data_IF_578428006205
#
_entry.id   IF_578428006205
#
_cell.length_a   1.000
_cell.length_b   1.000
_cell.length_c   1.000
_cell.angle_alpha   90.00
_cell.angle_beta   90.00
_cell.angle_gamma   90.00
#
_symmetry.space_group_name_H-M   'P 1'
#
loop_
_entity.id
_entity.type
_entity.pdbx_description
1 polymer ?
#
# COMPACT_ATOMS: atom_id res chain seq x y z
N UNK A 1 3.96 22.19 -1.27
CA UNK A 1 4.17 21.54 0.23
C UNK A 1 5.50 22.03 0.66
N UNK A 2 5.26 21.65 1.88
CA UNK A 2 6.88 21.67 2.45
C UNK A 2 6.94 20.50 2.99
N UNK A 3 8.16 19.90 3.02
CA UNK A 3 8.48 18.49 3.35
C UNK A 3 7.54 17.72 4.38
N UNK A 4 7.87 18.70 5.68
CA UNK A 4 7.59 18.86 7.22
C UNK A 4 5.43 18.48 7.11
N UNK A 5 5.35 18.96 5.86
CA UNK A 5 3.87 19.25 5.80
C UNK A 5 3.60 18.06 5.16
N UNK A 6 4.26 17.24 4.29
CA UNK A 6 4.10 15.88 3.23
C UNK A 6 4.06 14.95 4.34
N UNK A 7 5.29 14.75 5.04
CA UNK A 7 5.48 13.57 6.15
C UNK A 7 4.23 13.79 7.24
N UNK A 8 4.16 15.14 7.98
CA UNK A 8 3.24 14.94 8.80
C UNK A 8 1.59 14.61 8.26
N UNK A 9 1.16 15.23 7.05
CA UNK A 9 -0.20 15.09 6.95
C UNK A 9 -0.64 13.77 5.94
N UNK A 10 0.31 13.21 5.28
CA UNK A 10 0.34 12.01 4.89
C UNK A 10 -0.45 11.00 5.75
N UNK A 11 -1.51 10.36 5.08
CA UNK A 11 -2.33 9.47 5.60
C UNK A 11 -2.76 8.18 4.36
N UNK A 12 -3.12 6.92 4.97
CA UNK A 12 -3.50 6.27 4.21
C UNK A 12 -4.89 6.49 3.42
N UNK A 13 -5.49 6.40 1.92
CA UNK A 13 -6.42 7.02 1.60
C UNK A 13 -7.25 5.68 1.12
N UNK A 14 -8.56 5.34 1.20
CA UNK A 14 -9.66 4.05 1.23
C UNK A 14 -10.74 4.85 0.38
N UNK A 15 -11.17 6.16 -0.28
CA UNK A 15 -11.70 6.20 -1.06
C UNK A 15 -10.90 7.37 -1.97
N UNK A 16 -11.88 7.22 -3.19
CA UNK A 16 -10.82 7.84 -4.26
C UNK A 16 -12.40 8.48 -5.20
N UNK A 17 -12.26 9.65 -5.83
CA UNK A 17 -12.99 10.59 -6.64
C UNK A 17 -12.53 9.82 -7.80
N UNK A 18 -14.12 9.99 -8.71
CA UNK A 18 -13.90 8.74 -10.00
C UNK A 18 -13.65 9.90 -11.05
N UNK A 19 -12.26 10.28 -11.19
CA UNK A 19 -11.45 11.10 -11.63
C UNK A 19 -10.10 10.60 -12.37
N UNK A 20 -9.85 10.89 -13.46
CA UNK A 20 -8.90 10.29 -14.50
C UNK A 20 -7.27 10.81 -13.09
N UNK A 21 -6.38 9.77 -13.42
CA UNK A 21 -5.10 10.74 -13.22
C UNK A 21 -4.32 10.19 -14.62
N UNK A 22 -3.69 11.48 -14.82
CA UNK A 22 -2.86 11.70 -15.62
C UNK A 22 -1.79 10.72 -15.55
N UNK A 23 -1.34 10.14 -16.65
CA UNK A 23 -0.41 9.20 -17.00
C UNK A 23 1.13 10.29 -16.85
N UNK A 24 1.21 11.67 -17.00
CA UNK A 24 2.21 12.66 -16.97
C UNK A 24 2.80 12.66 -15.46
N UNK A 25 1.62 12.67 -14.85
CA UNK A 25 1.68 13.44 -13.05
C UNK A 25 2.08 11.96 -12.78
N UNK A 26 1.69 10.49 -13.16
CA UNK A 26 2.59 9.07 -12.21
C UNK A 26 3.92 8.98 -12.86
N UNK A 27 4.07 9.80 -13.51
CA UNK A 27 5.35 9.77 -14.12
C UNK A 27 6.54 10.62 -13.10
N UNK A 28 5.79 11.74 -12.94
CA UNK A 28 6.61 12.77 -11.91
C UNK A 28 6.85 12.17 -11.14
N UNK A 29 5.66 11.65 -10.15
CA UNK A 29 5.45 10.88 -9.13
C UNK A 29 6.38 9.74 -9.04
N UNK A 30 6.59 8.88 -10.04
CA UNK A 30 7.81 8.13 -9.73
C UNK A 30 9.22 8.16 -10.15
N UNK A 31 9.22 9.52 -11.11
CA UNK A 31 10.83 10.08 -10.99
C UNK A 31 10.99 10.25 -9.30
N UNK A 32 10.90 11.07 -8.74
CA UNK A 32 10.87 11.26 -7.40
C UNK A 32 10.97 10.20 -6.51
N UNK A 33 9.83 8.99 -6.64
CA UNK A 33 10.19 7.85 -5.76
C UNK A 33 11.61 7.36 -6.30
N UNK A 34 11.95 7.08 -7.41
CA UNK A 34 13.43 6.73 -7.53
C UNK A 34 14.63 7.41 -7.40
N UNK A 35 14.25 8.54 -6.78
CA UNK A 35 15.75 9.16 -5.53
C UNK A 35 15.48 8.66 -4.32
N UNK A 36 15.04 7.15 -4.50
CA UNK A 36 15.30 6.59 -3.16
C UNK A 36 16.62 5.85 -2.83
N UNK A 37 17.37 6.00 -1.60
CA UNK A 37 18.31 5.38 -1.21
C UNK A 37 18.56 4.11 -1.64
N UNK A 38 19.45 3.38 -1.98
CA UNK A 38 19.61 1.76 -2.23
C UNK A 38 20.77 1.18 -1.69
N UNK A 39 21.34 0.14 -1.48
CA UNK A 39 21.96 -0.88 -0.93
C UNK A 39 22.83 -0.71 -2.57
N UNK A 40 24.41 -0.10 -2.05
CA UNK A 40 25.32 -0.10 -3.03
C UNK A 40 24.49 0.54 -4.31
N UNK A 41 23.78 1.35 -4.62
CA UNK A 41 22.78 1.82 -5.69
C UNK A 41 21.93 0.72 -6.31
N UNK A 42 22.09 -0.12 -6.20
CA UNK A 42 21.24 -1.65 -6.99
C UNK A 42 20.19 -1.14 -7.32
N UNK A 43 18.85 0.09 -6.97
CA UNK A 43 17.93 -0.21 -7.72
C UNK A 43 17.04 -1.32 -7.71
N UNK A 44 16.56 -1.99 -6.81
CA UNK A 44 16.07 -3.26 -6.98
C UNK A 44 14.33 -3.54 -7.61
N UNK A 45 13.64 -2.47 -7.57
CA UNK A 45 12.43 -1.90 -7.84
C UNK A 45 12.23 -1.90 -9.20
N UNK A 46 11.01 -2.67 -9.39
CA UNK A 46 10.29 -2.69 -10.84
C UNK A 46 8.97 -2.38 -10.40
N UNK A 47 8.15 -1.36 -11.19
CA UNK A 47 7.25 -0.74 -11.18
C UNK A 47 6.12 -1.26 -12.13
N UNK A 48 4.77 -1.72 -12.10
CA UNK A 48 4.36 -2.01 -13.45
C UNK A 48 2.88 -1.29 -12.84
N UNK A 49 2.54 -0.25 -13.34
CA UNK A 49 1.14 1.01 -13.25
C UNK A 49 0.12 0.56 -14.08
N UNK A 50 -0.83 0.11 -13.50
CA UNK A 50 -2.23 -0.78 -14.31
C UNK A 50 -3.12 0.47 -13.79
N UNK A 51 -4.20 0.78 -14.98
CA UNK A 51 -5.42 1.44 -14.65
C UNK A 51 -6.51 0.76 -15.72
N UNK A 52 -7.67 1.41 -15.61
CA UNK A 52 -8.82 1.08 -16.98
C UNK A 52 -9.15 -0.59 -16.47
N UNK A 53 -9.15 -0.98 -17.75
CA UNK A 53 -9.73 -2.34 -17.47
C UNK A 53 -8.54 -3.09 -17.16
N UNK A 54 -7.54 -3.27 -17.47
CA UNK A 54 -6.74 -4.36 -16.81
C UNK A 54 -6.42 -4.02 -15.35
N UNK A 55 -6.47 -3.29 -14.56
CA UNK A 55 -7.40 -2.85 -12.94
C UNK A 55 -8.32 -3.41 -12.74
N UNK A 56 -9.47 -3.03 -13.39
CA UNK A 56 -10.74 -4.11 -13.66
C UNK A 56 -10.56 -5.08 -13.50
N UNK A 57 -10.03 -6.30 -14.22
CA UNK A 57 -9.72 -7.27 -14.59
C UNK A 57 -8.86 -7.77 -13.11
N UNK A 58 -8.37 -7.37 -12.82
CA UNK A 58 -6.87 -7.99 -11.45
C UNK A 58 -8.47 -7.57 -10.30
N UNK A 59 -9.49 -6.34 -10.30
CA UNK A 59 -10.45 -6.72 -9.29
C UNK A 59 -11.09 -7.48 -9.45
N UNK A 60 -11.80 -8.00 -10.43
CA UNK A 60 -12.58 -9.03 -10.58
C UNK A 60 -12.03 -10.31 -10.15
N UNK A 61 -11.00 -10.87 -10.71
CA UNK A 61 -10.36 -11.89 -10.43
C UNK A 61 -9.94 -11.77 -8.89
N UNK A 62 -9.13 -11.02 -8.21
CA UNK A 62 -9.05 -11.02 -7.14
C UNK A 62 -10.11 -11.03 -5.67
N UNK A 63 -11.20 -10.51 -6.39
CA UNK A 63 -12.69 -10.86 -5.41
C UNK A 63 -13.10 -12.06 -5.75
N UNK A 64 -13.06 -12.38 -6.95
CA UNK A 64 -13.73 -14.17 -7.50
C UNK A 64 -13.03 -15.09 -6.46
N UNK A 65 -11.52 -15.09 -6.88
CA UNK A 65 -10.65 -16.65 -6.10
C UNK A 65 -11.19 -16.07 -4.40
N UNK A 66 -11.30 -15.13 -3.87
CA UNK A 66 -11.46 -14.89 -2.46
C UNK A 66 -12.51 -15.38 -2.50
N UNK A 67 -13.90 -14.92 -2.81
CA UNK A 67 -14.81 -15.40 -2.48
C UNK A 67 -14.94 -17.27 -2.77
N UNK A 68 -14.34 -17.21 -3.99
CA UNK A 68 -14.28 -19.01 -3.82
C UNK A 68 -13.47 -19.80 -2.66
N UNK A 69 -12.93 -19.15 -1.65
CA UNK A 69 -11.97 -19.25 -0.92
C UNK A 69 -10.53 -19.73 -1.29
N UNK A 70 -10.08 -19.56 -2.55
CA UNK A 70 -8.63 -20.01 -3.29
C UNK A 70 -7.91 -19.54 -2.13
N UNK A 71 -7.02 -20.00 -1.90
CA UNK A 71 -5.62 -19.83 -0.97
C UNK A 71 -5.05 -18.67 -1.37
N UNK A 72 -4.76 -17.64 -0.43
CA UNK A 72 -3.58 -16.77 -0.78
C UNK A 72 -2.50 -16.96 -1.16
N UNK A 73 -1.69 -16.43 -2.23
CA UNK A 73 -0.55 -16.99 -3.36
C UNK A 73 0.56 -15.55 -3.73
N UNK A 74 0.26 -14.77 -2.48
CA UNK A 74 1.33 -13.72 -2.29
C UNK A 74 2.87 -14.17 -2.62
N UNK A 75 3.86 -13.66 -2.68
CA UNK A 75 4.81 -13.85 -3.42
C UNK A 75 5.87 -13.36 -1.98
N UNK A 76 5.75 -12.77 -1.53
CA UNK A 76 6.94 -12.24 -0.24
C UNK A 76 5.96 -13.48 1.33
N UNK A 77 6.71 -12.91 2.34
CA UNK A 77 7.07 -13.97 3.10
C UNK A 77 6.02 -12.94 3.87
N UNK A 78 5.02 -13.77 4.70
CA UNK A 78 4.77 -12.88 5.72
C UNK A 78 5.25 -14.04 7.44
N UNK A 79 5.51 -13.14 8.59
CA UNK A 79 5.68 -13.41 9.13
C UNK A 79 4.84 -14.04 10.30
N UNK A 80 4.47 -14.88 11.42
CA UNK A 80 3.93 -15.88 11.93
C UNK A 80 2.25 -14.50 12.49
N UNK A 81 2.00 -13.59 12.40
CA UNK A 81 1.42 -12.53 12.56
C UNK A 81 2.00 -11.57 13.84
N UNK A 82 1.38 -10.62 14.05
CA UNK A 82 1.70 -9.57 15.14
C UNK A 82 0.78 -9.71 16.16
N UNK A 83 1.71 -9.60 17.65
CA UNK A 83 1.79 -10.25 18.62
C UNK A 83 1.86 -9.11 19.51
N UNK A 84 1.38 -8.78 20.84
CA UNK A 84 2.04 -8.12 22.00
C UNK A 84 1.48 -6.09 21.28
N UNK A 85 2.04 -5.42 21.53
CA UNK A 85 1.40 -4.18 21.29
C UNK A 85 1.81 -4.06 19.84
N UNK A 86 2.25 -4.74 19.01
CA UNK A 86 1.81 -4.71 17.05
C UNK A 86 0.40 -5.30 17.05
N UNK A 87 -0.03 -6.05 17.52
CA UNK A 87 -1.54 -6.72 17.51
C UNK A 87 -2.41 -5.08 18.09
N UNK A 88 -1.81 -4.93 19.28
CA UNK A 88 -2.83 -3.87 20.52
C UNK A 88 -2.85 -2.60 18.70
N UNK A 89 -1.90 -2.38 18.38
CA UNK A 89 -1.98 -1.11 17.14
C UNK A 89 -2.51 -1.51 16.08
N UNK A 90 -2.52 -2.73 15.30
CA UNK A 90 -3.29 -3.20 14.43
C UNK A 90 -4.58 -3.29 14.51
N UNK A 91 -5.04 -3.47 15.50
CA UNK A 91 -6.47 -3.53 16.49
C UNK A 91 -7.10 -2.30 16.41
N UNK A 92 -6.34 -1.58 17.13
CA UNK A 92 -6.23 0.12 17.27
C UNK A 92 -6.93 0.62 16.03
N UNK A 93 -6.00 0.44 15.03
CA UNK A 93 -6.64 1.11 13.51
C UNK A 93 -7.70 0.72 12.92
N UNK A 94 -7.78 -0.92 13.15
CA UNK A 94 -9.12 -1.50 12.40
C UNK A 94 -10.69 -0.99 13.06
N UNK A 95 -10.46 -0.75 14.60
CA UNK A 95 -11.57 -0.24 15.21
C UNK A 95 -11.58 0.83 14.79
N UNK A 96 -10.64 2.31 14.53
CA UNK A 96 -11.03 3.36 14.01
C UNK A 96 -11.76 3.54 12.95
N UNK A 97 -10.81 2.40 12.17
CA UNK A 97 -11.72 2.52 10.28
C UNK A 97 -13.31 1.85 10.62
N UNK A 98 -12.96 0.98 11.33
CA UNK A 98 -15.18 0.40 11.19
C UNK A 98 -15.80 1.48 11.64
N UNK A 99 -15.19 2.14 13.12
CA UNK A 99 -16.01 3.58 13.38
C UNK A 99 -15.91 4.21 12.25
N UNK A 100 -15.23 4.81 11.47
CA UNK A 100 -15.81 6.26 10.82
C UNK A 100 -16.66 5.41 9.65
N UNK A 101 -16.68 4.55 9.51
CA UNK A 101 -17.35 3.34 8.41
C UNK A 101 -18.67 2.74 9.14
N UNK A 102 -19.02 3.17 10.15
CA UNK A 102 -20.24 2.72 10.74
C UNK A 102 -20.11 1.28 10.42
N UNK A 103 -19.54 0.45 10.82
CA UNK A 103 -19.27 -0.77 10.86
C UNK A 103 -19.49 -1.53 12.22
N UNK A 104 -20.08 -2.08 12.84
CA UNK A 104 -20.69 -2.99 13.72
C UNK A 104 -19.95 -4.04 14.02
N UNK A 105 -19.02 -4.35 15.27
CA UNK A 105 -18.53 -5.37 15.84
C UNK A 105 -19.62 -6.48 15.49
N UNK A 106 -19.88 -6.67 15.05
CA UNK A 106 -21.03 -7.86 14.78
C UNK A 106 -21.81 -7.82 13.55
N UNK A 107 -21.71 -6.74 12.82
CA UNK A 107 -21.91 -6.76 11.35
C UNK A 107 -20.96 -7.43 10.31
N UNK A 108 -21.39 -8.82 10.20
CA UNK A 108 -20.62 -9.68 9.45
C UNK A 108 -20.31 -8.82 8.13
N UNK A 109 -21.79 -8.88 7.48
CA UNK A 109 -21.79 -8.23 6.54
C UNK A 109 -21.14 -6.97 5.94
N UNK A 110 -21.17 -5.69 6.64
CA UNK A 110 -20.39 -4.73 6.64
C UNK A 110 -18.76 -5.53 6.46
N UNK A 111 -18.44 -5.85 7.21
CA UNK A 111 -17.48 -6.28 8.01
C UNK A 111 -16.37 -7.08 6.06
N UNK A 112 -16.97 -8.05 6.09
CA UNK A 112 -17.11 -8.86 4.35
C UNK A 112 -16.46 -7.88 3.19
N UNK A 113 -17.68 -6.74 3.37
CA UNK A 113 -17.91 -5.68 2.14
C UNK A 113 -16.57 -4.79 2.52
N UNK A 114 -16.06 -4.53 3.35
CA UNK A 114 -15.08 -3.67 3.73
C UNK A 114 -13.40 -4.65 3.24
N UNK A 115 -13.65 -5.52 4.13
CA UNK A 115 -12.27 -6.57 3.27
C UNK A 115 -12.30 -6.62 1.67
N UNK A 116 -13.72 -7.11 1.04
CA UNK A 116 -13.36 -6.80 -0.36
C UNK A 116 -13.13 -5.58 -0.72
N UNK A 117 -13.33 -4.43 -0.18
CA UNK A 117 -12.75 -3.52 -0.72
C UNK A 117 -11.39 -3.44 -1.04
N UNK A 118 -10.56 -3.97 -0.19
CA UNK A 118 -9.26 -4.18 0.10
C UNK A 118 -9.00 -5.12 -1.36
N UNK A 119 -9.30 -5.99 -1.35
CA UNK A 119 -8.86 -6.94 -2.44
C UNK A 119 -9.56 -6.08 -3.60
N UNK A 120 -10.30 -5.00 -3.89
CA UNK A 120 -10.62 -4.23 -5.29
C UNK A 120 -10.15 -2.86 -5.48
N UNK A 121 -8.63 -3.18 -4.42
CA UNK A 121 -7.68 -1.97 -3.81
C UNK A 121 -8.32 -0.94 -3.75
N UNK A 122 -9.62 -0.88 -3.25
CA UNK A 122 -10.34 0.35 -2.93
C UNK A 122 -10.82 1.41 -4.30
N UNK A 123 -11.26 0.42 -4.73
CA UNK A 123 -11.69 1.18 -6.14
C UNK A 123 -10.22 2.38 -6.70
N UNK A 124 -9.68 3.15 -6.18
CA UNK A 124 -8.98 3.66 -6.93
C UNK A 124 -8.16 3.54 -8.49
N UNK A 125 -8.29 4.52 -9.21
CA UNK A 125 -8.09 4.99 -10.48
C UNK A 125 -6.76 4.45 -11.02
N UNK A 126 -5.97 4.00 -10.48
CA UNK A 126 -4.55 3.29 -10.44
C UNK A 126 -4.04 3.20 -9.29
N UNK A 127 -3.52 1.46 -10.04
CA UNK A 127 -2.42 0.59 -8.87
C UNK A 127 -1.37 0.31 -9.53
N UNK A 128 -0.15 0.81 -8.58
CA UNK A 128 1.15 0.55 -8.84
C UNK A 128 1.42 -1.15 -8.17
N UNK A 129 1.88 -1.71 -8.79
CA UNK A 129 2.69 -3.12 -8.07
C UNK A 129 4.01 -2.74 -8.18
N UNK A 130 4.44 -2.97 -7.02
CA UNK A 130 6.19 -2.96 -6.92
C UNK A 130 6.86 -4.44 -6.99
N UNK A 131 7.68 -4.87 -7.66
CA UNK A 131 8.55 -5.56 -8.05
C UNK A 131 9.72 -5.85 -7.57
N UNK A 132 10.30 -7.03 -7.18
CA UNK A 132 12.25 -7.11 -7.42
C UNK A 132 12.38 -8.21 -8.30
N UNK A 133 13.82 -8.33 -8.76
CA UNK A 133 14.22 -9.05 -9.68
C UNK A 133 14.50 -10.51 -8.99
N UNK A 134 13.58 -11.47 -9.36
CA UNK A 134 13.47 -12.68 -8.75
C UNK A 134 15.35 -13.56 -8.41
N UNK A 135 16.43 -13.08 -8.53
CA UNK A 135 17.69 -13.12 -8.61
C UNK A 135 18.05 -13.06 -7.05
N UNK A 136 17.39 -11.77 -6.82
CA UNK A 136 17.70 -11.34 -5.05
C UNK A 136 16.47 -11.78 -4.42
N UNK A 137 15.95 -12.55 -4.44
CA UNK A 137 15.12 -12.96 -3.85
C UNK A 137 15.41 -13.93 -2.51
N UNK A 138 14.92 -13.78 -1.26
CA UNK A 138 15.73 -14.46 -0.36
C UNK A 138 16.69 -13.18 0.23
N UNK A 139 17.22 -11.90 0.02
CA UNK A 139 17.81 -11.06 0.67
C UNK A 139 16.66 -9.80 1.34
N UNK A 140 17.00 -9.53 2.99
CA UNK A 140 16.29 -8.73 3.02
C UNK A 140 16.61 -7.39 2.52
N UNK A 141 17.49 -7.26 2.22
CA UNK A 141 17.99 -5.76 1.95
C UNK A 141 16.82 -5.38 0.38
N UNK A 142 16.72 -6.07 -0.67
CA UNK A 142 15.44 -5.84 -1.79
C UNK A 142 14.63 -5.61 -1.10
N UNK A 143 13.52 -6.08 -0.17
CA UNK A 143 12.29 -5.79 0.92
C UNK A 143 12.40 -4.26 1.40
N UNK A 144 13.47 -4.40 2.21
CA UNK A 144 13.96 -2.98 2.68
C UNK A 144 13.65 -1.94 1.77
N UNK A 145 14.88 -1.80 0.66
CA UNK A 145 14.82 -1.15 -0.29
C UNK A 145 13.88 -0.82 -1.26
N UNK A 146 12.83 -1.39 -1.67
CA UNK A 146 11.08 -1.52 -1.75
C UNK A 146 10.65 -0.78 -0.84
N UNK A 147 10.39 -1.01 0.33
CA UNK A 147 9.64 0.26 1.33
C UNK A 147 10.26 1.41 1.21
N UNK A 148 11.49 1.37 1.09
CA UNK A 148 12.03 2.81 1.08
C UNK A 148 11.61 3.59 -0.47
N UNK A 149 11.72 3.22 -1.37
CA UNK A 149 10.79 3.79 -2.57
C UNK A 149 9.24 3.82 -2.66
N UNK A 150 8.50 2.68 -2.33
CA UNK A 150 7.47 2.86 -1.86
C UNK A 150 6.95 4.18 -0.49
N UNK A 151 7.68 4.21 0.43
CA UNK A 151 7.61 5.55 1.57
C UNK A 151 7.75 6.90 0.58
N UNK A 152 8.76 7.15 -0.72
CA UNK A 152 9.15 8.22 -1.23
C UNK A 152 7.46 8.18 -2.54
N UNK A 153 7.62 7.10 -2.43
CA UNK A 153 6.02 7.05 -3.97
C UNK A 153 5.02 7.90 -3.39
N UNK A 154 4.79 7.34 -2.04
CA UNK A 154 3.44 7.93 -1.67
C UNK A 154 3.65 9.50 -1.01
N UNK A 155 4.58 9.68 -1.04
CA UNK A 155 5.41 11.23 -0.19
C UNK A 155 5.34 12.14 -1.41
N UNK A 156 5.65 11.85 -2.54
CA UNK A 156 5.61 12.41 -3.64
C UNK A 156 4.41 12.62 -4.44
N UNK A 157 3.32 11.51 -4.54
CA UNK A 157 2.22 11.96 -4.46
C UNK A 157 1.39 12.78 -3.31
N UNK A 158 1.50 12.38 -1.97
CA UNK A 158 0.39 13.58 -1.19
C UNK A 158 1.36 15.22 -1.63
N UNK A 159 2.54 15.01 -1.45
CA UNK A 159 2.86 16.23 -1.97
C UNK A 159 2.26 17.48 -3.69
N UNK A 160 1.58 16.32 -3.99
CA UNK A 160 1.06 16.60 -5.83
C UNK A 160 -0.71 16.83 -5.35
N UNK A 161 -1.18 16.40 -4.34
CA UNK A 161 -2.86 16.22 -3.79
C UNK A 161 -3.25 14.62 -4.55
N UNK A 162 -2.25 14.09 -4.08
CA UNK A 162 -2.81 12.45 -4.60
C UNK A 162 -2.65 11.53 -3.61
N UNK A 163 -3.67 10.51 -3.43
CA UNK A 163 -4.19 10.00 -2.00
C UNK A 163 -3.62 8.25 -2.44
N UNK A 164 -2.61 7.92 -1.53
CA UNK A 164 -2.18 6.43 -1.49
C UNK A 164 -2.66 5.87 -0.49
N UNK A 165 -2.82 4.10 -0.49
CA UNK A 165 -2.39 3.22 0.61
C UNK A 165 -1.54 1.82 -0.26
N UNK A 166 -0.45 1.82 0.66
CA UNK A 166 0.05 0.59 0.35
C UNK A 166 -0.70 -0.52 1.13
N UNK A 167 -1.18 -1.49 -0.22
CA UNK A 167 -1.98 -2.42 0.08
C UNK A 167 -1.88 -4.02 -0.45
N UNK A 168 -1.76 -4.09 0.90
CA UNK A 168 -1.03 -6.35 0.28
C UNK A 168 -2.38 -6.98 0.06
N UNK A 169 -3.51 -6.39 0.41
CA UNK A 169 -4.67 -7.43 -0.19
C UNK A 169 -5.64 -7.43 -2.13
N UNK A 170 -4.27 -6.54 -2.74
CA UNK A 170 -4.65 -6.52 -3.93
C UNK A 170 -3.25 -7.12 -4.65
N UNK A 171 -2.28 -7.73 -4.06
CA UNK A 171 -1.53 -8.58 -4.80
C UNK A 171 -1.83 -9.77 -3.69
N UNK A 172 -2.84 -10.47 -3.03
CA UNK A 172 -3.03 -11.73 -2.50
C UNK A 172 -3.19 -12.93 -3.31
N UNK A 173 -3.86 -12.42 -4.42
CA UNK A 173 -4.00 -13.55 -5.45
C UNK A 173 -3.24 -12.98 -6.55
N UNK A 174 -1.36 -13.29 -6.15
CA UNK A 174 -0.47 -12.95 -7.35
C UNK A 174 -0.32 -13.73 -8.65
N UNK A 175 -1.33 -14.73 -8.63
CA UNK A 175 -1.60 -15.32 -10.34
C UNK A 175 -2.16 -14.40 -10.96
N UNK A 176 -3.49 -13.56 -10.86
CA UNK A 176 -4.07 -12.79 -11.09
C UNK A 176 -3.55 -11.39 -11.98
N UNK A 177 -2.70 -10.91 -10.17
CA UNK A 177 -1.99 -9.66 -11.15
C UNK A 177 -0.65 -9.99 -11.78
N UNK A 178 -0.17 -11.26 -11.89
CA UNK A 178 0.89 -11.05 -12.96
C UNK A 178 0.44 -11.27 -14.61
N UNK A 179 -0.90 -12.43 -14.21
CA UNK A 179 -1.45 -12.72 -15.47
C UNK A 179 -1.99 -11.43 -16.42
N UNK A 180 -2.41 -10.45 -15.89
CA UNK A 180 -3.52 -9.28 -16.19
C UNK A 180 -2.32 -8.11 -16.38
N UNK A 181 -1.50 -7.81 -15.82
CA UNK A 181 -0.29 -6.45 -15.63
C UNK A 181 1.10 -7.15 -16.62
N UNK A 182 0.89 -8.15 -17.07
CA UNK A 182 2.13 -8.98 -17.47
C UNK A 182 3.45 -9.05 -17.33
N UNK A 183 3.15 -9.20 -15.31
CA UNK A 183 4.78 -9.52 -15.37
C UNK A 183 5.77 -10.60 -15.31
N UNK A 184 6.39 -10.37 -15.49
CA UNK A 184 7.34 -11.79 -15.97
C UNK A 184 7.81 -12.53 -14.68
N UNK A 185 8.07 -13.66 -15.26
CA UNK A 185 8.51 -14.72 -14.11
C UNK A 185 9.87 -14.64 -13.24
N UNK A 186 10.52 -13.86 -13.93
CA UNK A 186 11.95 -13.03 -13.20
C UNK A 186 11.53 -12.60 -11.98
N UNK A 187 10.05 -11.68 -11.79
CA UNK A 187 9.47 -10.95 -11.10
C UNK A 187 9.12 -11.38 -9.79
N UNK A 188 9.82 -10.50 -8.60
CA UNK A 188 8.49 -11.30 -7.54
C UNK A 188 7.64 -9.62 -7.09
N UNK A 189 6.68 -10.19 -6.72
CA UNK A 189 5.57 -9.21 -6.29
C UNK A 189 5.57 -8.83 -4.91
N UNK A 190 5.99 -7.74 -4.19
CA UNK A 190 6.37 -7.07 -3.40
C UNK A 190 5.06 -6.74 -2.81
N UNK A 191 4.59 -5.98 -3.36
CA UNK A 191 3.24 -4.73 -2.77
C UNK A 191 2.52 -3.92 -4.10
N UNK A 192 1.49 -3.31 -3.74
CA UNK A 192 1.21 -2.45 -4.61
C UNK A 192 0.30 -1.43 -3.77
N UNK A 193 0.45 0.03 -4.73
CA UNK A 193 0.28 0.86 -4.34
C UNK A 193 -1.31 1.71 -5.04
N UNK A 194 -2.21 1.62 -3.99
CA UNK A 194 -3.80 2.13 -4.67
C UNK A 194 -3.48 3.71 -4.56
N UNK A 195 -3.88 4.22 -5.73
CA UNK A 195 -3.74 5.68 -5.82
C UNK A 195 -4.74 6.22 -6.62
N UNK A 196 -5.35 7.56 -6.41
CA UNK A 196 -5.94 8.40 -7.19
C UNK A 196 -5.89 9.86 -6.01
N UNK A 197 -7.37 10.19 -6.79
CA UNK A 197 -7.79 11.88 -6.29
C UNK A 197 -8.01 11.54 -4.56
N UNK A 198 -8.13 11.92 -3.18
CA UNK A 198 -8.84 11.89 -2.65
C UNK A 198 -10.18 12.17 -2.14
N UNK A 199 -11.61 11.13 -2.13
CA UNK A 199 -12.66 11.90 -2.14
C UNK A 199 -12.56 12.36 -0.68
N UNK A 200 -12.92 13.58 -0.14
CA UNK A 200 -12.27 14.28 1.85
C UNK A 200 -14.11 13.85 2.01
N UNK A 201 -15.11 13.24 1.28
CA UNK A 201 -16.13 12.86 1.87
C UNK A 201 -16.12 11.33 2.43
N UNK A 202 -15.25 10.43 2.23
CA UNK A 202 -15.24 9.45 2.39
C UNK A 202 -14.62 8.85 3.77
N UNK A 203 -15.45 8.51 4.60
CA UNK A 203 -15.45 8.71 6.18
C UNK A 203 -13.76 7.96 6.51
N UNK A 204 -13.44 6.88 6.24
CA UNK A 204 -12.03 6.01 6.20
C UNK A 204 -11.18 7.30 5.80
N UNK A 205 -10.96 8.18 5.29
CA UNK A 205 -9.94 9.24 4.69
C UNK A 205 -9.64 10.34 5.68
N UNK A 206 -10.73 10.30 6.83
CA UNK A 206 -10.85 11.12 7.97
C UNK A 206 -9.46 10.56 8.96
N UNK A 207 -9.04 8.93 8.72
CA UNK A 207 -8.61 8.15 9.97
C UNK A 207 -6.85 8.59 9.87
N UNK A 208 -6.59 8.81 11.33
CA UNK A 208 -4.84 9.05 11.34
C UNK A 208 -4.63 8.58 12.28
N UNK A 209 -3.79 7.16 11.64
CA UNK A 209 -3.44 6.24 12.78
C UNK A 209 -1.91 7.08 14.07
N UNK A 210 -2.26 6.46 14.55
CA UNK A 210 -1.11 6.99 16.18
C UNK A 210 0.26 6.73 15.83
N UNK A 211 1.00 7.36 16.49
CA UNK A 211 2.91 7.27 16.12
C UNK A 211 3.27 6.81 17.66
N UNK A 212 4.09 6.12 17.88
CA UNK A 212 4.84 6.33 19.24
C UNK A 212 5.88 7.39 19.21
N UNK A 213 6.21 7.80 20.63
CA UNK A 213 6.87 9.08 20.99
C UNK A 213 7.95 8.59 20.16
N UNK A 214 9.11 9.75 20.30
CA UNK A 214 10.73 9.38 20.13
C UNK A 214 11.29 9.01 21.26
N UNK A 215 10.93 9.16 22.55
CA UNK A 215 11.62 8.49 23.88
C UNK A 215 11.01 7.23 23.70
N UNK A 216 9.74 6.57 23.47
CA UNK A 216 8.91 5.12 22.94
C UNK A 216 10.10 4.08 21.85
N UNK A 217 10.63 5.17 20.80
CA UNK A 217 11.41 4.68 20.02
C UNK A 217 12.74 4.81 19.84
N UNK A 218 13.76 5.28 20.14
CA UNK A 218 14.76 6.24 20.38
C UNK A 218 15.36 5.97 21.69
N UNK A 219 16.91 5.68 21.64
CA UNK A 219 18.12 5.74 23.16
C UNK A 219 18.76 6.50 22.79
N UNK A 220 18.79 7.38 23.47
CA UNK A 220 20.06 9.11 22.97
C UNK A 220 21.56 7.87 23.89
N UNK A 221 22.45 7.52 23.06
CA UNK A 221 23.76 7.49 23.74
C UNK A 221 24.69 7.93 23.23
N UNK A 222 25.28 8.65 24.68
CA UNK A 222 26.93 9.93 24.22
C UNK A 222 26.27 11.07 23.74
N UNK A 223 25.30 11.50 24.57
CA UNK A 223 24.76 12.63 23.96
C UNK A 223 24.56 13.28 25.84
N UNK A 224 25.39 14.27 25.51
CA UNK A 224 24.88 15.17 27.24
C UNK A 224 23.57 16.05 27.40
N UNK A 225 22.79 15.83 28.04
CA UNK A 225 21.45 16.38 28.02
C UNK A 225 21.43 17.77 28.59
#
# INVERSE_FOLDING_TARGET
MKFDDVVQGRRSIRGYLKKPVPQALIREILELAMRAPTSLNTQPWNFYVVGGEVLDRIRQGNVERNLAGVPHSREFRMGPGYQGVHRERQIGVAKQLFAAMDIARDDKEKRDQWVLRGFRQFDAPVSIVVTYDRAIHGSDIAPFDCGGVVNCLINAAWSRGMGCVINSQGIMQSPVVRAEAGIADDQVIQTCVAMGWPDESFPANAVVSQRKSVDEAAVFVGFEG
#
